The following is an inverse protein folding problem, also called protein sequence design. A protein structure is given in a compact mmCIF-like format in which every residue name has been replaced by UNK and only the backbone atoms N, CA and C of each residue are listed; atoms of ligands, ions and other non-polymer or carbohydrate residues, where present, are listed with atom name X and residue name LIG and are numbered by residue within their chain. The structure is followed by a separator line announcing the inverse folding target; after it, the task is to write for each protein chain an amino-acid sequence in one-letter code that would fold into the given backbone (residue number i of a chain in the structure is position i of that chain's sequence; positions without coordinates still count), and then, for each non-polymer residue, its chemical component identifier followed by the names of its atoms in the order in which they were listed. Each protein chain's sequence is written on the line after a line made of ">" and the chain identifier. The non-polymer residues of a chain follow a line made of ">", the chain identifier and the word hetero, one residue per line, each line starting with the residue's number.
data_IF_816473556431
#
_entry.id   IF_816473556431
#
_cell.length_a   1.000
_cell.length_b   1.000
_cell.length_c   1.000
_cell.angle_alpha   90.00
_cell.angle_beta   90.00
_cell.angle_gamma   90.00
#
_symmetry.space_group_name_H-M   'P 1'
#
loop_
_entity.id
_entity.type
_entity.pdbx_description
1 polymer ?
#
# COMPACT_ATOMS: atom_id res chain seq x y z
N UNK A 1 -3.59 18.72 4.90
CA UNK A 1 -3.97 17.54 4.25
C UNK A 1 -4.05 16.05 4.79
N UNK A 2 -4.55 15.58 5.56
CA UNK A 2 -4.27 14.26 6.14
C UNK A 2 -4.23 13.08 4.84
N UNK A 3 -4.97 13.36 4.18
CA UNK A 3 -5.36 12.16 2.98
C UNK A 3 -4.49 11.83 2.08
N UNK A 4 -4.22 10.63 1.81
CA UNK A 4 -3.28 9.97 1.00
C UNK A 4 -3.80 10.87 -0.86
N UNK A 5 -2.82 11.37 -1.55
CA UNK A 5 -3.18 11.62 -2.87
C UNK A 5 -3.71 10.81 -3.84
N UNK A 6 -4.84 10.71 -4.25
CA UNK A 6 -5.40 9.23 -5.55
C UNK A 6 -4.89 9.72 -7.04
N UNK A 7 -4.90 8.42 -7.74
CA UNK A 7 -4.96 8.75 -9.05
C UNK A 7 -6.20 8.35 -9.62
N UNK A 8 -6.44 9.01 -10.73
CA UNK A 8 -8.03 8.76 -11.61
C UNK A 8 -8.40 7.20 -11.48
N UNK A 9 -9.23 7.00 -10.79
CA UNK A 9 -10.04 5.75 -10.59
C UNK A 9 -9.61 4.96 -9.00
N UNK A 10 -8.33 5.68 -8.36
CA UNK A 10 -8.12 5.00 -7.23
C UNK A 10 -9.26 5.38 -5.72
N UNK A 11 -9.48 5.01 -5.10
CA UNK A 11 -10.60 5.06 -4.14
C UNK A 11 -9.82 4.28 -2.87
N UNK A 12 -10.70 5.12 -1.68
CA UNK A 12 -9.95 4.76 -0.21
C UNK A 12 -10.87 3.78 0.11
N UNK A 13 -10.32 2.72 0.90
CA UNK A 13 -11.06 1.41 1.67
C UNK A 13 -11.28 1.56 2.99
N UNK A 14 -9.49 2.01 3.42
CA UNK A 14 -9.67 2.42 4.79
C UNK A 14 -9.08 3.40 5.05
N UNK A 15 -9.24 4.24 6.37
CA UNK A 15 -8.41 5.05 6.90
C UNK A 15 -8.61 4.54 8.20
N UNK A 16 -7.50 4.53 9.08
CA UNK A 16 -7.24 4.48 10.17
C UNK A 16 -6.42 5.03 10.94
N UNK A 17 -6.46 5.75 12.00
CA UNK A 17 -5.70 7.19 12.86
C UNK A 17 -5.09 6.00 13.89
N UNK A 18 -3.98 6.86 14.61
CA UNK A 18 -2.91 6.43 15.48
C UNK A 18 -2.51 5.15 15.53
N UNK A 19 -2.34 4.49 13.91
CA UNK A 19 -1.41 3.68 13.72
C UNK A 19 -0.17 3.73 14.11
N UNK A 20 0.88 3.00 14.61
CA UNK A 20 2.41 3.37 14.85
C UNK A 20 3.23 2.53 13.46
N UNK A 21 3.56 2.68 12.77
CA UNK A 21 4.84 2.44 11.74
C UNK A 21 6.14 2.29 12.68
N UNK A 22 6.78 1.39 12.94
CA UNK A 22 8.19 0.78 14.00
C UNK A 22 8.90 0.75 12.75
N UNK A 23 9.38 1.86 12.24
CA UNK A 23 10.96 2.26 11.33
C UNK A 23 11.82 2.00 12.19
N UNK A 24 12.88 0.91 11.07
CA UNK A 24 13.80 0.22 11.42
C UNK A 24 15.10 0.75 11.78
N UNK A 25 14.60 2.18 10.99
CA UNK A 25 15.89 3.32 11.34
C UNK A 25 15.73 4.49 12.70
N UNK A 26 14.74 5.04 12.67
CA UNK A 26 14.34 6.13 13.27
C UNK A 26 13.53 5.73 14.49
N UNK A 27 13.03 4.35 14.75
CA UNK A 27 12.03 3.91 15.71
C UNK A 27 10.47 4.06 15.15
N UNK A 28 9.48 4.02 16.36
CA UNK A 28 8.27 4.33 16.56
C UNK A 28 7.87 5.77 15.71
N UNK A 29 7.00 5.70 14.82
CA UNK A 29 6.28 6.92 14.35
C UNK A 29 4.98 6.68 14.33
N UNK A 30 4.06 7.29 15.23
CA UNK A 30 2.37 7.26 15.12
C UNK A 30 1.65 8.08 13.99
N UNK A 31 0.81 8.01 13.33
CA UNK A 31 0.10 8.27 12.42
C UNK A 31 -1.06 7.96 11.32
N UNK A 32 -1.69 8.45 10.45
CA UNK A 32 -2.60 7.68 9.80
C UNK A 32 -2.27 7.19 8.72
N UNK A 33 -2.61 5.90 9.03
CA UNK A 33 -3.18 4.50 7.51
C UNK A 33 -3.77 4.72 6.58
N UNK A 34 -3.83 5.00 5.46
CA UNK A 34 -4.85 4.82 4.60
C UNK A 34 -4.20 3.73 3.39
N UNK A 35 -5.57 2.66 3.44
CA UNK A 35 -5.20 1.30 2.40
C UNK A 35 -6.47 2.71 1.20
N UNK A 36 -5.60 2.05 -0.11
CA UNK A 36 -7.15 2.21 -1.38
C UNK A 36 -6.65 0.97 -1.98
N UNK A 37 -7.38 1.13 -2.93
CA UNK A 37 -7.73 -0.34 -4.18
C UNK A 37 -6.01 -0.57 -5.06
N UNK A 38 -4.67 0.15 -4.73
CA UNK A 38 -3.93 0.52 -5.51
C UNK A 38 -2.72 0.83 -4.02
N UNK A 39 -2.54 0.92 -3.14
CA UNK A 39 -1.02 1.35 -2.08
C UNK A 39 -2.05 1.53 -0.72
N UNK A 40 -0.86 1.12 0.04
CA UNK A 40 -0.83 1.59 1.43
C UNK A 40 -0.01 2.60 1.96
N UNK A 41 -0.89 4.22 1.97
CA UNK A 41 0.13 5.07 2.44
C UNK A 41 -0.34 5.89 4.02
N UNK A 42 0.85 5.75 4.94
CA UNK A 42 0.96 6.53 5.97
C UNK A 42 1.94 7.45 5.98
N UNK A 43 0.98 8.10 6.96
CA UNK A 43 1.39 10.09 6.77
C UNK A 43 1.61 10.51 8.49
N UNK A 44 2.86 10.60 8.80
CA UNK A 44 2.86 11.54 10.30
C UNK A 44 2.97 12.96 9.72
N UNK A 45 2.38 13.89 10.09
CA UNK A 45 2.16 15.21 10.30
C UNK A 45 2.67 15.97 11.26
N UNK A 46 3.15 15.35 12.52
CA UNK A 46 3.65 15.90 13.46
C UNK A 46 5.29 16.43 13.40
N UNK A 47 5.73 15.80 12.42
CA UNK A 47 7.64 15.83 12.13
C UNK A 47 7.23 16.81 10.76
N UNK A 48 8.53 17.33 10.79
CA UNK A 48 8.70 18.42 9.66
C UNK A 48 10.50 17.88 9.23
N UNK A 49 10.39 17.40 7.89
CA UNK A 49 9.38 17.36 7.09
C UNK A 49 8.57 16.15 7.17
N UNK A 50 7.40 16.06 6.76
CA UNK A 50 6.35 15.78 7.27
C UNK A 50 6.85 13.39 6.99
N UNK A 51 6.43 12.83 7.81
CA UNK A 51 7.15 11.38 7.53
C UNK A 51 6.07 10.74 6.64
N UNK A 52 6.33 10.37 5.73
CA UNK A 52 5.34 9.45 4.80
C UNK A 52 5.99 8.54 4.17
N UNK A 53 4.62 7.12 4.26
CA UNK A 53 5.16 5.65 3.87
C UNK A 53 4.32 5.37 2.47
N UNK A 54 4.37 5.56 0.85
CA UNK A 54 3.98 5.55 0.46
C UNK A 54 4.18 4.07 -0.56
N UNK A 55 2.99 2.88 -0.50
CA UNK A 55 3.92 1.58 -0.75
C UNK A 55 2.64 0.98 -1.88
N UNK A 56 2.79 0.93 -3.11
CA UNK A 56 1.92 -0.05 -4.09
C UNK A 56 1.55 -1.40 -3.15
N UNK A 57 0.06 -1.77 -3.22
CA UNK A 57 0.09 -3.03 -2.78
C UNK A 57 0.10 -4.32 -3.10
N UNK A 58 0.42 -3.63 -5.12
CA UNK A 58 1.40 -4.83 -5.83
C UNK A 58 2.94 -5.17 -5.65
N UNK A 59 3.63 -4.56 -4.38
CA UNK A 59 4.75 -4.84 -4.09
C UNK A 59 4.39 -5.52 -2.87
N UNK A 60 3.39 -5.96 -2.47
CA UNK A 60 3.33 -6.75 -1.09
C UNK A 60 3.26 -8.19 -1.12
N UNK A 61 3.93 -8.71 -0.74
CA UNK A 61 4.28 -10.76 -0.97
C UNK A 61 3.37 -11.36 0.14
N UNK A 62 3.41 -10.85 1.43
CA UNK A 62 2.52 -11.47 2.65
C UNK A 62 2.23 -10.71 3.50
N UNK A 63 1.34 -10.47 4.13
CA UNK A 63 0.48 -10.19 5.05
C UNK A 63 0.64 -10.95 6.37
N UNK A 64 1.20 -10.63 7.24
CA UNK A 64 1.25 -11.45 8.32
C UNK A 64 0.62 -10.64 10.03
N UNK A 65 -0.39 -11.58 10.32
CA UNK A 65 -0.54 -10.77 12.17
C UNK A 65 0.55 -10.92 13.11
N UNK A 66 0.86 -10.19 14.20
CA UNK A 66 1.99 -10.57 14.90
C UNK A 66 1.34 -10.29 16.04
N UNK A 67 1.67 -11.20 17.10
CA UNK A 67 0.86 -11.15 18.41
C UNK A 67 1.77 -10.23 19.18
N UNK A 68 1.48 -9.47 19.69
CA UNK A 68 1.97 -7.69 20.09
C UNK A 68 1.75 -8.97 22.13
N UNK A 69 2.77 -9.32 22.35
CA UNK A 69 3.02 -9.73 23.56
C UNK A 69 3.47 -8.40 24.46
N UNK A 70 2.42 -8.01 24.39
CA UNK A 70 2.65 -6.75 25.88
C UNK A 70 1.84 -7.09 26.36
N UNK A 71 2.40 -6.90 28.12
CA UNK A 71 1.53 -6.97 29.42
C UNK A 71 0.67 -5.89 29.91
N UNK A 72 -0.58 -5.95 29.24
CA UNK A 72 -1.81 -5.01 29.63
C UNK A 72 -2.08 -4.22 28.53
N UNK A 73 -1.54 -3.85 27.51
CA UNK A 73 -1.54 -3.26 26.66
C UNK A 73 -2.53 -4.10 25.02
N UNK A 74 -3.93 -3.46 25.04
CA UNK A 74 -4.53 -4.43 23.54
C UNK A 74 -3.73 -4.13 22.41
N UNK A 75 -3.07 -4.51 22.17
CA UNK A 75 -2.34 -3.72 21.12
C UNK A 75 -2.52 -5.06 19.67
N UNK A 76 -2.31 -4.52 18.97
CA UNK A 76 -2.19 -5.31 17.63
C UNK A 76 -1.08 -5.31 16.26
N UNK A 77 -0.61 -6.21 15.64
CA UNK A 77 0.33 -5.64 14.97
C UNK A 77 0.27 -6.70 13.91
N UNK A 78 0.90 -6.30 12.42
CA UNK A 78 1.39 -6.61 11.23
C UNK A 78 2.00 -6.35 10.56
N UNK A 79 2.87 -7.69 10.26
CA UNK A 79 4.23 -7.78 9.53
C UNK A 79 3.54 -7.87 7.55
N UNK A 80 4.36 -7.16 7.19
CA UNK A 80 4.07 -6.53 5.59
C UNK A 80 5.47 -7.16 4.82
N UNK A 81 5.53 -7.91 4.45
CA UNK A 81 6.85 -8.66 3.73
C UNK A 81 6.54 -8.20 1.67
N UNK A 82 7.41 -7.05 1.95
CA UNK A 82 7.23 -6.54 0.48
C UNK A 82 8.43 -7.44 -0.65
N UNK A 83 8.06 -7.21 -2.22
CA UNK A 83 9.38 -7.59 -3.28
C UNK A 83 10.39 -7.02 -3.45
N UNK A 84 10.39 -5.84 -2.94
CA UNK A 84 11.14 -4.71 -3.15
C UNK A 84 12.41 -4.21 -1.99
N UNK A 85 12.31 -5.63 -1.45
CA UNK A 85 13.45 -6.11 -0.49
C UNK A 85 13.22 -5.26 0.85
N UNK A 86 12.45 -5.12 1.50
CA UNK A 86 11.76 -3.79 2.46
C UNK A 86 10.31 -5.26 3.25
N UNK A 87 10.58 -5.10 4.54
CA UNK A 87 9.62 -5.41 5.38
C UNK A 87 8.87 -4.03 6.39
N UNK A 88 7.65 -3.89 6.21
CA UNK A 88 6.92 -3.04 7.26
C UNK A 88 6.49 -3.98 8.69
N UNK A 89 6.59 -2.66 9.38
CA UNK A 89 5.53 -3.24 10.47
C UNK A 89 5.05 -2.16 10.91
N UNK A 90 3.51 -2.63 11.70
CA UNK A 90 2.42 -1.73 11.78
C UNK A 90 2.32 -2.20 13.38
N UNK A 91 1.81 -1.35 13.81
CA UNK A 91 0.94 -2.01 15.25
C UNK A 91 -0.20 -0.54 15.63
N UNK A 92 -1.00 -0.94 16.36
CA UNK A 92 -2.12 -0.30 16.59
C UNK A 92 -3.18 -0.66 17.57
N UNK A 93 -4.13 -0.49 18.33
CA UNK A 93 -5.14 -0.80 19.12
C UNK A 93 -5.95 -1.96 18.70
N UNK A 94 -6.36 -2.75 19.40
CA UNK A 94 -7.23 -3.58 18.74
C UNK A 94 -8.98 -3.13 18.76
N UNK A 95 -8.99 -2.28 18.98
CA UNK A 95 -10.44 -1.49 18.92
C UNK A 95 -10.60 -0.76 17.22
N UNK A 96 -9.19 -0.72 16.76
CA UNK A 96 -9.00 -0.17 15.70
C UNK A 96 -9.43 -1.32 14.81
N UNK A 97 -8.55 -2.12 15.23
CA UNK A 97 -8.71 -3.45 14.51
C UNK A 97 -10.24 -4.08 14.13
N UNK A 98 -11.25 -4.26 15.08
CA UNK A 98 -12.49 -4.63 15.07
C UNK A 98 -13.27 -3.64 14.30
N UNK A 99 -12.97 -2.08 14.29
CA UNK A 99 -13.79 -1.14 13.67
C UNK A 99 -13.38 -1.46 12.24
N UNK A 100 -12.32 -1.57 11.58
CA UNK A 100 -11.90 -1.15 9.76
C UNK A 100 -11.44 -2.01 9.83
N UNK A 101 -10.51 -3.05 10.26
CA UNK A 101 -10.17 -4.42 9.59
C UNK A 101 -8.88 -4.21 8.55
N UNK A 102 -8.09 -3.88 9.13
CA UNK A 102 -6.94 -3.12 8.56
C UNK A 102 -5.95 -4.69 7.53
N UNK A 103 -6.24 -5.48 8.69
CA UNK A 103 -5.22 -6.84 8.01
C UNK A 103 -6.18 -7.11 6.96
N UNK A 104 -7.83 -6.97 6.95
CA UNK A 104 -8.78 -7.40 6.12
C UNK A 104 -8.65 -6.90 4.70
N UNK A 105 -8.51 -6.20 4.99
CA UNK A 105 -8.39 -4.66 3.86
C UNK A 105 -6.80 -4.62 3.27
N UNK A 106 -5.90 -5.29 3.60
CA UNK A 106 -4.57 -5.40 2.97
C UNK A 106 -4.90 -6.28 2.38
N UNK A 107 -5.01 -7.86 2.58
CA UNK A 107 -5.05 -8.75 2.14
C UNK A 107 -5.64 -8.89 1.17
N UNK A 108 -7.20 -8.41 1.50
CA UNK A 108 -8.30 -7.90 0.25
C UNK A 108 -7.67 -7.45 -1.50
N UNK A 109 -7.15 -6.61 -1.32
CA UNK A 109 -6.84 -5.49 -1.78
C UNK A 109 -5.11 -5.59 -2.37
N UNK A 110 -4.22 -6.13 -1.79
CA UNK A 110 -2.66 -6.57 -1.98
C UNK A 110 -2.97 -7.60 -2.94
N UNK A 111 -3.65 -8.70 -2.73
CA UNK A 111 -4.35 -9.87 -3.72
C UNK A 111 -5.66 -10.10 -4.22
N UNK A 112 -5.72 -8.97 -5.34
CA UNK A 112 -6.82 -8.82 -5.73
C UNK A 112 -7.55 -10.44 -6.83
N UNK A 113 -6.65 -10.58 -7.19
CA UNK A 113 -6.95 -12.23 -7.92
C UNK A 113 -7.42 -13.45 -7.00
N UNK A 114 -6.80 -13.20 -6.07
CA UNK A 114 -6.96 -14.36 -5.04
C UNK A 114 -8.58 -14.01 -4.68
N UNK A 115 -8.94 -13.00 -4.21
CA UNK A 115 -10.16 -12.55 -3.96
C UNK A 115 -11.13 -12.25 -4.66
N UNK A 116 -11.30 -12.73 -5.86
CA UNK A 116 -12.10 -12.41 -7.29
C UNK A 116 -11.80 -10.71 -7.59
N UNK A 117 -11.19 -9.95 -7.98
CA UNK A 117 -11.05 -8.79 -8.00
C UNK A 117 -10.11 -8.82 -9.57
N UNK A 118 -10.11 -7.42 -9.98
CA UNK A 118 -9.67 -7.07 -10.72
C UNK A 118 -8.31 -6.65 -10.64
N UNK A 119 -7.17 -6.56 -10.76
CA UNK A 119 -5.93 -5.62 -11.13
C UNK A 119 -6.04 -3.93 -11.35
N UNK A 120 -5.72 -3.08 -10.46
CA UNK A 120 -5.91 -1.49 -10.31
C UNK A 120 -5.46 -1.49 -11.58
N UNK A 121 -4.90 -1.75 -12.24
CA UNK A 121 -4.29 -1.44 -14.09
C UNK A 121 -5.75 -1.05 -14.73
N UNK A 122 -6.85 -2.06 -14.22
CA UNK A 122 -7.85 -2.06 -14.61
C UNK A 122 -9.00 -1.22 -14.74
N UNK A 123 -8.65 -0.14 -13.47
CA UNK A 123 -9.94 0.82 -12.65
C UNK A 123 -8.57 1.88 -12.55
N UNK A 124 -7.59 2.24 -13.22
CA UNK A 124 -6.67 3.19 -13.56
C UNK A 124 -6.87 4.02 -14.77
N UNK A 125 -7.23 5.07 -14.35
CA UNK A 125 -7.76 6.11 -15.59
C UNK A 125 -7.09 7.75 -16.13
N UNK A 126 -5.55 7.43 -15.89
CA UNK A 126 -5.36 8.75 -15.66
C UNK A 126 -4.83 8.49 -17.58
N UNK A 127 -4.31 9.49 -17.93
CA UNK A 127 -4.65 9.56 -19.79
C UNK A 127 -3.18 10.42 -19.88
N UNK A 128 -2.20 10.13 -20.59
CA UNK A 128 -0.71 10.25 -21.28
C UNK A 128 -1.09 10.76 -22.49
N UNK A 129 -0.09 12.18 -22.86
CA UNK A 129 0.28 12.38 -24.63
C UNK A 129 0.05 11.29 -25.51
N UNK A 130 1.16 9.99 -25.26
CA UNK A 130 1.74 9.42 -25.69
C UNK A 130 1.42 7.82 -25.40
N UNK A 131 0.59 6.99 -26.55
CA UNK A 131 -0.29 6.12 -26.52
C UNK A 131 1.45 4.82 -26.23
N UNK A 132 1.47 4.22 -24.79
CA UNK A 132 2.40 3.02 -24.89
C UNK A 132 2.68 1.72 -25.45
N UNK A 133 1.27 1.44 -25.85
CA UNK A 133 0.60 0.48 -26.52
C UNK A 133 1.05 0.35 -28.48
N UNK A 134 1.32 1.81 -28.49
CA UNK A 134 1.63 1.75 -29.77
C UNK A 134 3.28 1.69 -30.10
N UNK A 135 4.08 1.74 -28.89
CA UNK A 135 6.08 1.80 -28.64
C UNK A 135 6.47 0.87 -30.07
N UNK A 136 6.30 -0.43 -29.51
CA UNK A 136 6.78 -1.48 -30.44
C UNK A 136 5.68 -2.09 -31.33
N UNK A 137 6.38 -2.00 -32.44
CA UNK A 137 6.24 -2.44 -34.00
C UNK A 137 7.34 -3.91 -34.24
N UNK A 138 6.66 -4.93 -34.29
CA UNK A 138 7.15 -6.04 -34.89
C UNK A 138 8.39 -5.94 -36.07
N UNK A 139 7.61 -5.23 -37.27
CA UNK A 139 7.61 -5.20 -38.44
C UNK A 139 8.80 -3.70 -38.59
N UNK A 140 8.35 -3.19 -37.86
CA UNK A 140 9.62 -1.76 -38.40
C UNK A 140 10.64 -1.94 -37.17
N UNK A 141 10.50 -3.04 -36.28
CA UNK A 141 12.16 -3.27 -35.67
C UNK A 141 12.75 -4.77 -36.16
N UNK A 142 12.16 -5.84 -36.53
CA UNK A 142 13.08 -6.37 -38.08
C UNK A 142 13.18 -5.44 -39.22
N UNK A 143 12.50 -4.36 -39.58
CA UNK A 143 13.27 -3.27 -40.65
C UNK A 143 14.76 -2.94 -40.29
N UNK A 144 14.71 -2.85 -38.52
CA UNK A 144 15.38 -2.19 -37.96
C UNK A 144 16.94 -2.86 -37.77
N UNK A 145 16.48 -4.06 -38.07
CA UNK A 145 17.12 -5.09 -38.01
C UNK A 145 18.09 -4.91 -39.40
N UNK A 146 17.21 -4.79 -40.67
CA UNK A 146 17.83 -4.93 -41.94
C UNK A 146 16.82 -6.72 -42.51
N UNK A 147 15.93 -7.23 -41.89
CA UNK A 147 15.11 -8.02 -42.20
C UNK A 147 13.41 -7.75 -42.70
#
# INVERSE_FOLDING_TARGET
>A
MEEAPLFPGESIKAIVKDVMYICPFMGAVSGTLTVTDFKLYFKNVERDPHFILDVPLGVISRVEKIGAQSHGDNSCGIEIVCKDMRNLRLAYKQEEQSKLGIFENLNKHAFPLSNGQALFAFSYKEKFPINGWKVYDPVSEYKRQGL
#
